data_IF_497662097061
#
_entry.id   IF_497662097061
#
_cell.length_a   1.000
_cell.length_b   1.000
_cell.length_c   1.000
_cell.angle_alpha   90.00
_cell.angle_beta   90.00
_cell.angle_gamma   90.00
#
_symmetry.space_group_name_H-M   'P 1'
#
loop_
_entity.id
_entity.type
_entity.pdbx_description
1 polymer ?
#
# COMPACT_ATOMS: atom_id res chain seq x y z
N UNK A 1 -10.05 12.73 -3.61
CA UNK A 1 -10.96 11.97 -4.67
C UNK A 1 -10.81 11.01 -4.29
N UNK A 2 -9.97 9.71 -4.59
CA UNK A 2 -9.46 8.77 -4.41
C UNK A 2 -10.43 8.07 -2.73
N UNK A 3 -9.46 9.02 -2.16
CA UNK A 3 -10.17 8.99 -0.30
C UNK A 3 -11.83 8.82 -0.32
N UNK A 4 -12.61 9.96 -0.88
CA UNK A 4 -13.75 9.86 -1.04
C UNK A 4 -14.78 9.13 -1.72
N UNK A 5 -13.96 8.53 -2.51
CA UNK A 5 -14.29 7.32 -3.65
C UNK A 5 -14.86 6.24 -3.01
N UNK A 6 -13.63 6.01 -1.71
CA UNK A 6 -14.04 4.75 -0.83
C UNK A 6 -14.45 4.99 0.50
N UNK A 7 -15.14 6.02 0.31
CA UNK A 7 -16.17 6.31 1.59
C UNK A 7 -14.75 6.65 3.03
N UNK A 8 -13.41 6.90 2.75
CA UNK A 8 -12.43 6.86 4.01
C UNK A 8 -11.80 8.73 4.17
N UNK A 9 -12.18 9.41 4.04
CA UNK A 9 -12.20 10.44 3.96
C UNK A 9 -11.25 11.21 5.18
N UNK A 10 -11.12 10.80 6.21
CA UNK A 10 -10.03 11.29 7.15
C UNK A 10 -9.59 9.85 7.87
N UNK A 11 -9.37 8.37 7.85
CA UNK A 11 -8.89 7.68 9.07
C UNK A 11 -7.90 6.85 7.98
N UNK A 12 -7.15 6.07 9.17
CA UNK A 12 -5.77 5.96 8.68
C UNK A 12 -6.44 4.26 7.62
N UNK A 13 -5.60 4.48 6.76
CA UNK A 13 -6.14 2.46 5.48
C UNK A 13 -5.16 1.17 6.67
N UNK A 14 -6.09 0.68 7.30
CA UNK A 14 -5.66 -0.41 7.41
C UNK A 14 -4.40 -0.97 7.31
N UNK A 15 -4.80 -1.88 6.09
CA UNK A 15 -4.07 -2.51 5.21
C UNK A 15 -3.95 -1.79 3.87
N UNK A 16 -2.66 -1.64 3.58
CA UNK A 16 -2.66 -0.40 1.87
C UNK A 16 -2.40 -1.43 0.74
N UNK A 17 -2.35 -2.16 0.84
CA UNK A 17 -2.43 -3.47 -0.31
C UNK A 17 -3.78 -4.16 -0.23
N UNK A 18 -4.82 -4.21 0.65
CA UNK A 18 -6.20 -4.62 0.37
C UNK A 18 -7.05 -3.61 -0.43
N UNK A 19 -6.41 -1.92 -0.18
CA UNK A 19 -7.33 -1.29 -1.39
C UNK A 19 -6.51 -0.92 -2.47
N UNK A 20 -5.74 -0.76 -2.36
CA UNK A 20 -4.77 -1.28 -3.92
C UNK A 20 -5.47 -2.20 -4.36
N UNK A 21 -5.57 -3.55 -4.29
CA UNK A 21 -5.47 -4.90 -5.18
C UNK A 21 -7.56 -5.16 -5.24
N UNK A 22 -7.82 -4.76 -3.51
CA UNK A 22 -9.65 -5.36 -3.39
C UNK A 22 -10.34 -4.09 -4.25
N UNK A 23 -9.93 -3.25 -4.16
CA UNK A 23 -10.82 -1.83 -3.90
C UNK A 23 -10.12 -1.05 -5.82
N UNK A 24 -9.05 -0.51 -6.03
CA UNK A 24 -8.51 -0.29 -6.83
C UNK A 24 -8.17 -1.20 -8.03
N UNK A 25 -8.36 -2.24 -8.18
CA UNK A 25 -8.30 -4.05 -8.67
C UNK A 25 -6.44 -3.75 -9.58
N UNK A 26 -5.79 -3.18 -9.05
CA UNK A 26 -4.35 -3.39 -9.25
C UNK A 26 -3.60 -4.19 -8.35
N UNK A 27 -2.80 -5.32 -9.12
CA UNK A 27 -2.62 -6.72 -8.31
C UNK A 27 -0.66 -6.25 -7.99
N UNK A 28 -0.42 -6.50 -6.39
CA UNK A 28 0.38 -5.89 -5.79
C UNK A 28 1.44 -7.79 -6.00
N UNK A 29 2.81 -7.19 -6.04
CA UNK A 29 3.66 -8.26 -6.05
C UNK A 29 5.09 -8.03 -5.97
N UNK A 30 5.93 -9.27 -4.82
CA UNK A 30 6.87 -9.03 -4.22
C UNK A 30 7.73 -9.96 -5.01
N UNK A 31 8.97 -9.42 -6.00
CA UNK A 31 9.68 -9.86 -7.01
C UNK A 31 11.37 -9.27 -6.76
N UNK A 32 12.22 -10.35 -7.20
CA UNK A 32 13.86 -9.67 -7.26
C UNK A 32 13.80 -8.98 -8.22
N UNK A 33 13.73 -7.98 -7.83
CA UNK A 33 14.59 -6.86 -9.14
C UNK A 33 15.50 -7.09 -9.64
N UNK A 34 15.87 -7.13 -10.69
CA UNK A 34 17.44 -7.34 -11.66
C UNK A 34 17.63 -6.34 -12.05
N UNK A 35 17.23 -4.90 -11.46
CA UNK A 35 17.31 -3.76 -11.56
C UNK A 35 18.47 -2.85 -10.22
N UNK A 36 19.45 -2.46 -10.39
CA UNK A 36 20.06 -2.07 -9.32
C UNK A 36 19.46 -0.58 -9.12
N UNK A 37 18.89 0.19 -7.63
CA UNK A 37 18.38 1.17 -7.31
C UNK A 37 16.96 1.72 -7.12
N UNK A 38 16.27 0.90 -7.75
CA UNK A 38 14.74 0.60 -7.38
C UNK A 38 13.98 0.07 -6.56
N UNK A 39 12.80 0.59 -5.86
CA UNK A 39 12.20 -0.45 -4.79
C UNK A 39 11.38 -0.81 -5.27
N UNK A 40 10.17 -0.48 -5.92
CA UNK A 40 9.09 -0.14 -6.12
C UNK A 40 8.98 0.08 -7.93
N UNK A 41 7.71 -0.52 -8.55
CA UNK A 41 7.60 0.20 -9.90
C UNK A 41 6.28 -0.14 -10.23
N UNK A 42 5.24 1.00 -10.73
CA UNK A 42 4.15 0.93 -11.31
C UNK A 42 4.34 0.13 -12.80
N UNK A 43 3.44 -1.16 -12.90
CA UNK A 43 3.23 -1.76 -14.27
C UNK A 43 2.14 -1.68 -14.76
N UNK A 44 1.92 -0.85 -16.22
CA UNK A 44 0.31 -0.82 -16.70
C UNK A 44 0.47 -1.73 -18.07
N UNK A 45 -0.40 -2.23 -18.43
CA UNK A 45 -1.04 -2.63 -19.78
C UNK A 45 -2.35 -2.35 -20.18
N UNK A 46 -2.90 -2.14 -21.19
CA UNK A 46 -4.08 -1.70 -22.03
C UNK A 46 -5.12 -2.40 -21.10
N UNK A 47 -5.34 -3.48 -20.26
CA UNK A 47 -6.74 -3.99 -19.47
C UNK A 47 -6.11 -4.54 -18.01
N UNK A 48 -4.94 -4.20 -17.80
CA UNK A 48 -4.39 -4.67 -16.67
C UNK A 48 -3.01 -3.57 -15.89
N UNK A 49 -2.92 -3.74 -14.89
CA UNK A 49 -1.72 -2.72 -14.16
C UNK A 49 -1.57 -4.12 -12.59
N UNK A 50 -0.01 -3.57 -11.99
CA UNK A 50 0.32 -4.34 -11.16
C UNK A 50 1.57 -3.07 -10.75
N UNK A 51 2.02 -3.11 -9.17
CA UNK A 51 2.76 -2.83 -8.74
C UNK A 51 3.56 -4.00 -7.88
N UNK A 52 5.01 -3.73 -8.67
CA UNK A 52 5.66 -4.92 -8.23
C UNK A 52 6.86 -4.47 -7.10
N UNK A 53 6.81 -4.91 -6.20
CA UNK A 53 8.11 -4.47 -5.23
C UNK A 53 9.20 -5.08 -5.19
N UNK A 54 10.40 -4.64 -4.72
CA UNK A 54 11.27 -5.47 -4.26
C UNK A 54 11.12 -6.11 -2.79
N UNK A 55 12.11 -7.20 -2.39
CA UNK A 55 11.96 -7.55 -1.33
C UNK A 55 12.40 -6.76 -0.12
N UNK A 56 11.42 -6.19 0.69
CA UNK A 56 11.89 -5.28 1.87
C UNK A 56 13.01 -6.44 2.73
N UNK A 57 13.83 -6.03 3.04
CA UNK A 57 14.88 -6.78 4.31
C UNK A 57 14.48 -6.08 5.63
N UNK A 58 13.92 -4.86 5.74
CA UNK A 58 13.96 -4.03 6.60
C UNK A 58 12.86 -3.16 7.09
N UNK A 59 11.95 -3.64 7.81
CA UNK A 59 10.46 -3.53 8.16
C UNK A 59 10.51 -2.58 9.09
N UNK A 60 11.47 -1.57 9.59
CA UNK A 60 11.53 -0.63 10.65
C UNK A 60 10.58 0.86 10.65
N UNK A 61 10.16 0.79 9.39
CA UNK A 61 9.52 2.31 9.03
C UNK A 61 8.26 1.56 8.30
N UNK A 62 7.09 2.74 8.33
CA UNK A 62 6.09 2.09 7.37
C UNK A 62 6.54 1.96 5.44
N UNK A 63 7.51 1.69 5.16
CA UNK A 63 8.14 2.22 3.83
C UNK A 63 7.35 1.33 2.58
N UNK A 64 6.78 0.60 3.35
CA UNK A 64 5.88 -0.39 2.17
C UNK A 64 4.67 0.17 1.73
N UNK A 65 4.28 0.85 2.85
CA UNK A 65 2.97 1.86 2.35
C UNK A 65 3.24 2.79 1.72
N UNK A 66 4.16 3.55 2.01
CA UNK A 66 4.62 4.98 0.78
C UNK A 66 4.89 4.46 -0.47
N UNK A 67 5.75 3.75 -0.45
CA UNK A 67 5.83 2.43 -1.69
C UNK A 67 4.34 2.16 -2.35
N UNK A 68 3.62 1.71 -2.00
CA UNK A 68 2.41 1.34 -2.24
C UNK A 68 1.57 2.61 -3.02
N UNK A 69 1.54 3.58 -1.87
CA UNK A 69 0.49 4.71 -2.31
C UNK A 69 1.29 5.35 -3.23
N UNK A 70 2.84 5.41 -3.89
CA UNK A 70 3.28 6.27 -4.36
C UNK A 70 3.05 5.82 -6.27
N UNK A 71 3.50 3.98 -6.21
CA UNK A 71 3.47 3.53 -7.38
C UNK A 71 1.57 3.53 -7.58
N UNK A 72 0.79 3.49 -6.92
CA UNK A 72 -1.07 3.66 -6.69
C UNK A 72 -0.75 4.95 -7.81
N UNK A 73 -0.65 5.85 -7.68
CA UNK A 73 -0.47 7.43 -8.44
C UNK A 73 -0.07 7.30 -9.68
N UNK A 74 0.77 6.68 -9.95
CA UNK A 74 1.50 6.19 -11.17
C UNK A 74 0.53 5.18 -12.01
N UNK A 75 0.23 4.41 -11.58
CA UNK A 75 -1.21 3.61 -12.13
C UNK A 75 -2.36 3.99 -12.80
N UNK A 76 -2.59 4.80 -11.12
CA UNK A 76 -4.40 5.71 -11.69
C UNK A 76 -3.92 6.68 -12.84
N UNK A 77 -2.83 7.72 -13.04
CA UNK A 77 -2.80 9.10 -13.32
C UNK A 77 -1.47 9.24 -14.76
N UNK A 78 -0.82 8.46 -14.74
CA UNK A 78 0.11 8.10 -15.80
C UNK A 78 -0.72 7.64 -16.86
N UNK A 79 -0.17 8.55 -18.19
CA UNK A 79 -0.53 8.21 -19.38
C UNK A 79 -0.30 7.02 -19.74
N UNK A 80 -1.13 6.17 -20.31
CA UNK A 80 -0.87 4.87 -20.72
C UNK A 80 -0.07 4.93 -22.78
N UNK A 81 0.85 4.75 -22.78
CA UNK A 81 1.91 5.18 -23.78
C UNK A 81 1.86 3.81 -24.96
N UNK A 82 0.89 2.53 -24.43
CA UNK A 82 1.11 1.37 -25.03
C UNK A 82 2.40 0.22 -24.60
N UNK A 83 2.18 -0.70 -24.20
CA UNK A 83 3.27 -1.30 -23.65
C UNK A 83 3.53 -1.12 -22.01
N UNK A 84 4.60 -2.17 -21.49
CA UNK A 84 5.12 -2.47 -20.18
C UNK A 84 5.48 -1.42 -19.86
N UNK A 85 4.73 -0.25 -19.40
CA UNK A 85 5.74 1.31 -18.87
C UNK A 85 6.28 0.64 -17.62
N UNK A 86 7.59 0.67 -17.18
CA UNK A 86 8.04 0.82 -15.83
C UNK A 86 8.60 2.58 -15.64
N UNK A 87 7.74 2.99 -14.40
CA UNK A 87 8.03 3.99 -14.06
C UNK A 87 9.51 4.40 -13.06
N UNK A 88 10.50 4.63 -13.51
CA UNK A 88 11.83 4.54 -13.42
C UNK A 88 12.16 5.61 -12.94
N UNK A 89 12.54 5.94 -11.57
CA UNK A 89 13.59 7.57 -11.13
C UNK A 89 14.71 7.91 -11.98
N UNK A 90 14.19 8.47 -13.17
CA UNK A 90 15.66 8.85 -13.56
C UNK A 90 15.24 10.73 -13.59
N UNK A 91 16.31 11.18 -13.21
CA UNK A 91 15.86 12.72 -12.81
C UNK A 91 16.13 13.67 -13.83
N UNK A 92 15.90 12.97 -15.55
CA UNK A 92 16.43 14.23 -16.84
C UNK A 92 15.35 15.06 -17.34
N UNK A 93 14.09 13.96 -17.18
CA UNK A 93 12.87 14.88 -17.87
C UNK A 93 12.44 15.35 -17.09
N UNK A 94 11.80 16.70 -17.59
CA UNK A 94 10.70 17.41 -16.79
C UNK A 94 9.48 16.69 -16.79
N UNK A 95 8.84 16.06 -17.74
CA UNK A 95 7.45 15.15 -17.37
C UNK A 95 7.59 14.13 -16.49
N UNK A 96 8.60 13.68 -16.24
CA UNK A 96 8.71 12.38 -15.46
C UNK A 96 9.05 13.00 -14.00
N UNK A 97 9.89 14.75 -13.65
CA UNK A 97 9.59 15.13 -12.75
C UNK A 97 8.49 15.53 -11.99
N UNK A 98 7.24 16.12 -13.07
CA UNK A 98 6.25 16.02 -12.51
C UNK A 98 5.33 15.31 -12.56
N UNK A 99 5.40 13.85 -12.94
CA UNK A 99 5.02 12.65 -12.69
C UNK A 99 5.44 12.54 -11.06
N UNK A 100 6.89 12.31 -11.07
CA UNK A 100 7.43 12.35 -9.58
C UNK A 100 6.89 12.90 -8.28
N UNK A 101 6.65 14.08 -8.57
CA UNK A 101 6.01 15.20 -7.44
C UNK A 101 4.87 15.11 -7.37
N UNK A 102 3.95 14.27 -8.88
CA UNK A 102 2.55 14.19 -8.41
C UNK A 102 2.35 13.12 -7.59
N UNK A 103 2.66 11.70 -7.78
CA UNK A 103 3.47 10.80 -7.13
C UNK A 103 3.45 10.77 -5.69
N UNK A 104 4.47 11.89 -5.19
CA UNK A 104 4.85 12.09 -3.93
C UNK A 104 3.88 12.45 -3.26
N UNK A 105 3.24 13.95 -4.09
CA UNK A 105 1.99 14.30 -3.20
C UNK A 105 0.79 13.35 -2.74
N UNK A 106 0.71 12.65 -3.70
CA UNK A 106 -0.39 11.60 -3.69
C UNK A 106 -0.27 11.12 -2.59
N UNK A 107 0.90 10.17 -2.54
CA UNK A 107 1.18 9.42 -1.71
C UNK A 107 1.12 9.96 -0.28
N UNK A 108 1.75 11.56 0.04
CA UNK A 108 1.54 12.10 1.10
C UNK A 108 -0.09 12.31 1.49
N UNK A 109 -0.65 12.71 0.94
CA UNK A 109 -2.30 12.82 1.12
C UNK A 109 -3.03 11.46 1.03
N UNK A 110 -2.80 11.00 0.78
CA UNK A 110 -3.40 9.38 0.94
C UNK A 110 -3.28 8.77 2.11
N UNK A 111 -2.01 8.89 2.43
CA UNK A 111 -0.95 8.68 3.74
C UNK A 111 -1.61 9.08 4.94
N UNK A 112 -1.81 10.91 4.74
CA UNK A 112 -1.69 11.78 6.10
C UNK A 112 -3.42 12.20 5.67
N UNK A 113 -4.26 12.05 5.37
CA UNK A 113 -5.14 13.28 4.69
C UNK A 113 -5.52 14.30 6.06
N UNK A 114 -6.01 15.36 5.03
CA UNK A 114 -5.82 16.40 5.52
C UNK A 114 -6.66 16.90 6.50
N UNK A 115 -8.03 15.89 6.05
CA UNK A 115 -9.47 15.90 7.23
C UNK A 115 -8.87 15.02 8.40
N UNK A 116 -8.15 14.25 8.01
CA UNK A 116 -7.82 12.95 9.26
C UNK A 116 -6.95 14.17 10.43
N UNK A 117 -5.84 14.72 9.60
CA UNK A 117 -4.91 15.53 10.33
C UNK A 117 -5.30 17.08 10.95
N UNK A 118 -6.72 17.75 10.41
CA UNK A 118 -7.41 18.49 11.03
C UNK A 118 -8.42 18.07 12.62
N UNK A 119 -8.63 16.79 12.41
CA UNK A 119 -9.01 15.77 13.45
C UNK A 119 -8.40 15.55 14.52
N UNK A 120 -6.75 15.49 13.96
CA UNK A 120 -5.75 14.85 15.16
C UNK A 120 -5.53 16.18 16.03
N UNK A 121 -4.80 16.75 14.78
CA UNK A 121 -3.82 18.28 15.57
C UNK A 121 -4.53 19.70 15.42
N UNK A 122 -5.94 19.78 14.68
CA UNK A 122 -6.47 20.76 14.71
C UNK A 122 -6.32 21.55 13.53
N UNK A 123 -6.59 23.07 13.72
CA UNK A 123 -6.03 23.86 12.25
C UNK A 123 -4.76 24.03 12.05
N UNK A 124 -3.96 24.21 10.88
CA UNK A 124 -2.90 24.72 10.71
C UNK A 124 -2.45 25.91 11.05
N UNK A 125 -1.19 26.10 11.65
CA UNK A 125 -1.12 27.09 12.34
C UNK A 125 -0.03 27.69 12.27
N UNK A 126 0.89 27.07 11.16
CA UNK A 126 2.48 27.20 11.26
C UNK A 126 3.58 27.25 12.21
N UNK A 127 3.05 25.81 12.85
CA UNK A 127 4.29 25.87 14.22
C UNK A 127 5.51 26.24 13.71
N UNK A 128 6.63 26.94 14.24
CA UNK A 128 7.94 27.47 14.32
C UNK A 128 8.86 27.15 15.47
N UNK A 129 7.91 26.32 16.15
CA UNK A 129 9.12 25.54 17.14
C UNK A 129 9.73 24.30 17.30
N UNK A 130 10.89 24.01 16.69
CA UNK A 130 11.69 22.96 17.19
C UNK A 130 10.84 21.53 17.76
N UNK A 131 10.93 21.40 18.95
CA UNK A 131 10.12 20.55 19.75
C UNK A 131 8.75 20.00 19.45
N UNK A 132 8.05 21.24 19.20
CA UNK A 132 6.65 21.05 18.91
C UNK A 132 6.14 20.17 17.39
N UNK A 133 6.96 20.98 16.51
CA UNK A 133 7.00 20.17 15.25
C UNK A 133 7.34 19.05 15.04
N UNK A 134 8.95 18.58 16.04
CA UNK A 134 8.65 17.59 15.86
C UNK A 134 7.58 16.41 16.91
N UNK A 135 6.71 16.98 17.83
CA UNK A 135 6.07 16.34 18.52
C UNK A 135 4.63 15.81 17.59
N UNK A 136 4.44 16.89 16.64
CA UNK A 136 3.29 17.18 15.34
C UNK A 136 3.82 15.82 14.66
N UNK A 137 4.83 15.98 13.79
CA UNK A 137 5.45 14.84 12.75
C UNK A 137 5.43 13.32 13.66
N UNK A 138 5.67 13.16 15.01
CA UNK A 138 6.03 11.76 15.39
C UNK A 138 4.07 11.42 15.90
N UNK A 139 3.01 12.33 16.17
CA UNK A 139 2.03 12.23 16.51
C UNK A 139 0.98 12.06 15.34
N UNK A 140 0.83 12.63 14.39
CA UNK A 140 0.62 12.23 12.82
C UNK A 140 1.08 11.23 11.91
N UNK A 141 2.50 10.77 12.47
CA UNK A 141 2.94 9.38 11.47
C UNK A 141 2.43 8.34 12.25
N UNK A 142 2.51 8.59 13.49
CA UNK A 142 1.75 7.12 14.78
C UNK A 142 0.45 6.55 14.26
N UNK A 143 0.07 8.24 14.19
CA UNK A 143 -1.66 7.73 13.59
C UNK A 143 -2.07 7.26 12.56
N UNK A 144 -1.18 7.55 11.54
CA UNK A 144 -1.38 7.28 10.08
C UNK A 144 -0.64 6.26 9.28
N UNK A 145 0.28 6.00 9.75
CA UNK A 145 1.53 5.32 9.43
C UNK A 145 1.76 5.41 8.19
N UNK A 146 2.47 6.69 8.36
CA UNK A 146 3.74 6.80 7.23
C UNK A 146 4.78 7.66 7.92
N UNK A 147 6.07 7.59 6.40
CA UNK A 147 7.33 7.76 7.29
C UNK A 147 7.75 9.26 7.75
N UNK A 148 8.92 8.93 8.50
CA UNK A 148 9.27 10.47 9.18
C UNK A 148 9.22 11.83 8.01
N UNK A 149 9.97 11.28 6.75
CA UNK A 149 9.77 12.37 5.95
C UNK A 149 9.25 12.83 5.45
N UNK A 150 8.45 11.80 4.95
CA UNK A 150 6.76 12.27 4.08
C UNK A 150 5.72 13.10 4.65
N UNK A 151 6.06 12.67 6.43
CA UNK A 151 5.08 13.44 7.19
C UNK A 151 5.33 14.94 7.54
N UNK A 152 7.09 14.93 8.18
CA UNK A 152 7.34 16.44 7.57
C UNK A 152 7.05 17.43 6.62
N UNK A 153 7.35 16.86 5.86
CA UNK A 153 6.96 17.76 4.10
C UNK A 153 5.44 17.53 4.00
N UNK A 154 4.87 16.66 4.19
CA UNK A 154 3.45 17.43 4.06
C UNK A 154 2.43 17.98 4.96
N UNK A 155 2.91 17.86 6.54
CA UNK A 155 2.80 19.16 7.49
C UNK A 155 3.20 20.57 7.19
N UNK A 156 4.28 20.78 6.66
CA UNK A 156 5.12 21.78 6.05
C UNK A 156 4.14 22.29 4.76
N UNK A 157 3.90 21.33 3.76
CA UNK A 157 2.94 21.43 2.60
C UNK A 157 1.63 21.98 2.92
N UNK A 158 0.94 21.47 3.85
CA UNK A 158 -0.28 21.61 4.51
C UNK A 158 -0.40 22.94 5.57
N UNK A 159 1.27 23.53 5.88
CA UNK A 159 0.69 24.54 6.91
C UNK A 159 0.71 24.23 8.18
N UNK A 160 1.03 23.03 8.53
CA UNK A 160 0.66 23.05 10.06
C UNK A 160 2.17 23.24 10.70
N UNK A 161 3.22 22.96 9.96
CA UNK A 161 4.87 23.37 10.45
C UNK A 161 5.10 24.23 9.44
N UNK A 162 5.68 25.24 10.23
CA UNK A 162 6.29 26.69 9.19
C UNK A 162 7.66 25.81 7.73
N UNK A 163 7.30 26.22 7.04
CA UNK A 163 8.10 26.06 5.35
C UNK A 163 9.46 26.14 5.93
N UNK A 164 10.34 27.37 6.69
CA UNK A 164 11.06 27.68 7.24
C UNK A 164 12.69 26.50 7.84
N UNK A 165 11.07 25.34 8.71
CA UNK A 165 11.63 24.20 8.92
C UNK A 165 11.78 22.64 8.46
N UNK A 166 11.29 22.86 7.14
CA UNK A 166 11.52 21.86 6.92
C UNK A 166 12.93 21.05 6.37
N UNK A 167 13.89 21.76 5.62
CA UNK A 167 15.10 21.12 5.23
C UNK A 167 16.13 20.75 7.05
N UNK A 168 15.70 21.45 8.01
CA UNK A 168 16.16 20.69 9.27
C UNK A 168 15.25 19.89 9.55
N UNK A 169 13.89 19.97 9.55
CA UNK A 169 13.56 18.42 9.72
C UNK A 169 13.82 16.84 9.21
N UNK A 170 13.86 17.68 8.06
CA UNK A 170 14.27 16.25 7.12
C UNK A 170 15.37 15.58 7.22
N UNK A 171 16.78 16.22 8.26
CA UNK A 171 17.73 16.01 8.54
C UNK A 171 17.83 15.35 9.57
N UNK A 172 16.85 15.11 10.61
CA UNK A 172 16.18 14.49 11.93
C UNK A 172 16.36 13.10 11.93
N UNK A 173 16.48 12.63 13.23
CA UNK A 173 16.63 11.35 12.71
C UNK A 173 15.02 11.02 13.68
N UNK A 174 14.60 10.33 12.97
CA UNK A 174 12.92 9.57 13.37
C UNK A 174 13.14 8.72 14.90
N UNK A 175 12.14 9.28 15.57
CA UNK A 175 12.39 8.41 17.09
C UNK A 175 11.47 7.21 16.55
N UNK A 176 11.32 6.38 17.51
CA UNK A 176 10.67 5.05 17.11
C UNK A 176 9.58 5.68 17.02
N UNK A 177 8.68 4.45 16.33
CA UNK A 177 7.08 4.44 16.28
C UNK A 177 6.62 4.32 17.62
N UNK A 178 5.83 4.64 18.48
CA UNK A 178 4.94 4.13 19.57
C UNK A 178 4.31 2.53 19.11
N UNK A 179 3.72 2.78 18.02
CA UNK A 179 2.79 1.37 17.19
C UNK A 179 3.34 1.31 15.31
N UNK A 180 4.31 0.44 15.35
CA UNK A 180 4.71 0.41 13.95
C UNK A 180 3.55 0.12 13.07
N UNK A 181 3.36 0.73 12.10
CA UNK A 181 2.56 0.63 10.80
C UNK A 181 3.36 -0.72 9.89
N UNK A 182 2.27 -1.21 9.65
CA UNK A 182 2.77 -2.64 8.49
C UNK A 182 1.36 -2.62 7.21
N UNK A 183 1.52 -3.28 6.22
CA UNK A 183 0.81 -3.00 5.49
C UNK A 183 0.93 -4.81 5.39
N UNK A 184 0.36 -5.90 4.53
CA UNK A 184 0.47 -7.13 4.36
C UNK A 184 0.89 -7.02 3.16
N UNK A 185 1.82 -7.96 2.85
CA UNK A 185 2.90 -7.73 1.35
C UNK A 185 2.51 -9.13 0.96
N UNK A 186 2.61 -9.67 -0.28
CA UNK A 186 2.83 -11.14 -0.81
C UNK A 186 4.41 -11.83 -0.38
N UNK A 187 3.94 -13.06 -0.16
CA UNK A 187 5.51 -13.63 0.33
C UNK A 187 6.45 -13.42 -1.12
N UNK A 188 7.71 -13.22 -0.91
CA UNK A 188 8.36 -13.31 -2.58
C UNK A 188 7.79 -14.16 -3.13
N UNK A 189 7.75 -13.62 -4.65
CA UNK A 189 7.45 -15.01 -5.31
C UNK A 189 5.67 -15.36 -5.57
N UNK A 190 5.25 -15.10 -4.20
CA UNK A 190 3.79 -15.49 -4.09
C UNK A 190 2.81 -14.73 -5.34
N UNK A 191 1.84 -15.56 -5.38
CA UNK A 191 0.56 -14.72 -6.36
C UNK A 191 0.00 -14.16 -5.54
N UNK A 192 -0.67 -12.92 -5.97
CA UNK A 192 -1.33 -11.50 -5.48
C UNK A 192 -3.12 -12.17 -4.75
N UNK A 193 -3.15 -11.55 -3.98
CA UNK A 193 -4.58 -11.70 -3.17
C UNK A 193 -5.89 -11.53 -4.42
N UNK A 194 -5.68 -10.56 -5.53
CA UNK A 194 -6.88 -10.62 -6.45
C UNK A 194 -6.51 -11.76 -7.57
N UNK A 195 -5.26 -12.03 -7.82
CA UNK A 195 -5.60 -13.59 -8.40
C UNK A 195 -5.89 -14.49 -7.31
N UNK A 196 -5.19 -14.96 -6.42
CA UNK A 196 -5.92 -15.85 -5.33
C UNK A 196 -7.41 -15.32 -5.69
N UNK A 197 -8.43 -14.45 -5.32
CA UNK A 197 -9.68 -14.22 -5.30
C UNK A 197 -10.40 -14.67 -6.69
N UNK A 198 -9.68 -14.43 -8.11
CA UNK A 198 -9.94 -14.67 -9.47
C UNK A 198 -9.75 -16.29 -9.40
N UNK A 199 -9.23 -16.60 -9.35
CA UNK A 199 -8.92 -18.16 -9.52
C UNK A 199 -9.92 -18.94 -8.45
N UNK A 200 -10.41 -18.72 -7.19
CA UNK A 200 -10.85 -18.84 -6.47
C UNK A 200 -12.57 -19.07 -7.08
N UNK A 201 -12.48 -17.55 -7.72
CA UNK A 201 -13.75 -17.99 -8.01
C UNK A 201 -14.35 -18.35 -9.43
N UNK A 202 -13.39 -18.74 -10.63
CA UNK A 202 -13.03 -19.50 -11.44
C UNK A 202 -13.76 -20.54 -10.96
N UNK A 203 -12.43 -21.10 -10.17
CA UNK A 203 -12.92 -22.66 -9.77
C UNK A 203 -14.62 -22.80 -9.00
N UNK A 204 -14.97 -22.06 -8.14
CA UNK A 204 -16.19 -21.83 -7.61
C UNK A 204 -17.07 -22.21 -8.76
N UNK A 205 -17.34 -21.62 -9.95
CA UNK A 205 -17.83 -21.38 -10.74
C UNK A 205 -17.25 -22.62 -11.87
N UNK A 206 -16.85 -23.73 -11.66
CA UNK A 206 -16.52 -24.46 -12.38
C UNK A 206 -16.07 -24.42 -14.10
N UNK A 207 -15.06 -23.32 -13.92
CA UNK A 207 -14.52 -23.04 -14.95
C UNK A 207 -12.87 -23.14 -15.33
N UNK A 208 -12.53 -23.75 -13.50
CA UNK A 208 -11.12 -24.24 -13.55
C UNK A 208 -11.40 -25.35 -13.24
N UNK A 209 -9.85 -26.28 -13.50
CA UNK A 209 -9.87 -27.27 -12.93
C UNK A 209 -8.76 -27.58 -11.54
N UNK A 210 -8.85 -28.36 -10.45
CA UNK A 210 -7.45 -28.32 -9.60
C UNK A 210 -6.10 -28.17 -9.78
N UNK A 211 -6.00 -28.95 -11.38
CA UNK A 211 -4.84 -28.82 -11.69
C UNK A 211 -4.38 -27.68 -12.34
N UNK A 212 -5.39 -26.55 -13.20
CA UNK A 212 -5.23 -24.95 -13.60
C UNK A 212 -4.77 -24.04 -12.27
N UNK A 213 -6.11 -24.16 -11.33
CA UNK A 213 -5.82 -23.84 -10.27
C UNK A 213 -4.12 -23.48 -9.47
N UNK A 214 -4.19 -24.62 -9.39
CA UNK A 214 -2.18 -24.99 -8.56
C UNK A 214 -1.05 -24.29 -9.66
N UNK A 215 -1.69 -24.63 -11.42
CA UNK A 215 -0.38 -23.66 -11.38
C UNK A 215 -0.54 -22.22 -11.57
N UNK A 216 -1.81 -21.39 -11.86
CA UNK A 216 -2.18 -20.25 -11.34
C UNK A 216 -1.55 -19.54 -10.08
N UNK A 217 -1.44 -20.20 -9.06
CA UNK A 217 -1.05 -20.02 -8.01
C UNK A 217 -0.13 -20.49 -7.79
N UNK A 218 0.64 -20.81 -8.58
CA UNK A 218 2.21 -21.46 -8.30
C UNK A 218 2.41 -22.55 -7.02
N UNK A 219 1.83 -23.02 -7.14
CA UNK A 219 1.43 -24.10 -6.24
C UNK A 219 2.02 -25.66 -6.62
N UNK A 220 2.56 -26.32 -6.13
CA UNK A 220 3.03 -27.76 -6.46
C UNK A 220 1.74 -28.79 -6.73
N UNK A 221 1.73 -29.53 -7.81
CA UNK A 221 0.78 -30.13 -8.15
C UNK A 221 -0.24 -31.20 -7.24
N UNK A 222 0.27 -31.37 -6.15
CA UNK A 222 -0.02 -31.93 -4.86
C UNK A 222 -0.57 -31.41 -4.18
N UNK A 223 0.25 -30.43 -3.70
CA UNK A 223 -0.36 -29.30 -2.99
C UNK A 223 -2.31 -29.23 -2.47
N UNK A 224 -2.49 -29.17 -1.04
CA UNK A 224 -3.73 -28.81 -1.26
C UNK A 224 -4.13 -27.17 -1.29
N UNK A 225 -5.02 -27.15 -2.01
CA UNK A 225 -5.94 -25.44 -2.59
C UNK A 225 -5.95 -24.78 -0.97
N UNK A 226 -5.54 -23.00 -1.34
CA UNK A 226 -5.23 -22.66 0.31
C UNK A 226 -6.74 -22.83 0.66
N UNK A 227 -8.20 -22.98 0.04
CA UNK A 227 -9.19 -22.75 0.80
C UNK A 227 -10.06 -24.54 1.26
N UNK A 228 -8.91 -25.32 0.52
CA UNK A 228 -9.35 -26.59 1.88
C UNK A 228 -9.15 -26.90 2.95
N UNK A 229 -7.77 -26.28 3.10
CA UNK A 229 -7.26 -26.15 4.44
C UNK A 229 -8.40 -25.19 5.53
N UNK A 230 -9.41 -24.39 5.18
CA UNK A 230 -10.25 -24.22 5.95
C UNK A 230 -11.64 -24.62 6.04
N UNK A 231 -12.28 -25.87 5.84
CA UNK A 231 -13.23 -26.45 5.60
C UNK A 231 -13.40 -27.37 6.64
N UNK A 232 -12.59 -27.34 7.98
CA UNK A 232 -12.56 -28.33 8.87
C UNK A 232 -13.30 -27.98 10.20
N UNK A 233 -13.10 -26.64 10.16
CA UNK A 233 -13.91 -26.48 11.73
C UNK A 233 -15.54 -25.98 11.83
N UNK A 234 -15.77 -25.99 10.97
CA UNK A 234 -17.45 -25.97 11.02
C UNK A 234 -18.53 -26.90 10.76
N UNK A 235 -18.08 -27.89 10.33
CA UNK A 235 -19.22 -29.04 10.01
C UNK A 235 -19.17 -30.25 10.91
N UNK A 236 -18.44 -29.67 12.75
CA UNK A 236 -18.89 -30.76 13.64
C UNK A 236 -19.34 -30.65 14.84
N UNK A 237 -20.23 -29.47 14.34
CA UNK A 237 -21.02 -28.70 15.88
C UNK A 237 -22.81 -29.00 15.63
N UNK A 238 -22.84 -28.97 14.40
CA UNK A 238 -24.15 -29.34 13.71
C UNK A 238 -25.03 -30.72 14.07
N UNK A 239 -24.19 -31.61 13.99
CA UNK A 239 -23.97 -33.23 13.95
C UNK A 239 -24.40 -33.54 15.19
N UNK A 240 -24.50 -33.15 16.62
CA UNK A 240 -24.99 -33.58 18.52
C UNK A 240 -25.61 -33.01 18.71
N UNK A 241 -26.58 -32.70 18.63
CA UNK A 241 -28.42 -32.12 18.66
C UNK A 241 -29.51 -32.92 18.39
N UNK A 242 -29.03 -34.18 17.78
CA UNK A 242 -30.38 -34.87 17.56
C UNK A 242 -30.30 -36.39 17.90
N UNK A 243 -30.37 -36.14 19.50
CA UNK A 243 -30.25 -38.36 20.03
C UNK A 243 -30.31 -37.95 20.99
N UNK A 244 -31.53 -37.85 22.08
CA UNK A 244 -31.91 -38.70 23.41
C UNK A 244 -33.36 -38.42 23.58
N UNK A 245 -33.97 -39.42 22.99
CA UNK A 245 -35.39 -39.80 23.99
C UNK A 245 -34.94 -40.30 25.55
#
# INVERSE_FOLDING_TARGET
ELRHAVGNDANAFTDLRELVERVCGVTVLVRRLATIGSSAFAVKAEDAAAIVLAPITHPREPLARVWLAHELCHVLFDPDAGGVHVVVDFDDDRQARQAEQRARAFAAELLLPEAGLRKLIGAPSGVTGEVASRNLIAMARDAFGSTWQVTANHLCNLGFISMGLRDWLERQQAPAMSRPWSTSLPVVDAPSLQLGSLTRRGYDAGHLTDGEVRALLGLDVLAPLPWESGQGRDVDRASRAVGTW
#
